data_IF_568469361931
#
_entry.id   IF_568469361931
#
_cell.length_a   1.000
_cell.length_b   1.000
_cell.length_c   1.000
_cell.angle_alpha   90.00
_cell.angle_beta   90.00
_cell.angle_gamma   90.00
#
_symmetry.space_group_name_H-M   'P 1'
#
loop_
_entity.id
_entity.type
_entity.pdbx_description
1 polymer ?
#
# COMPACT_ATOMS: atom_id res chain seq x y z
N UNK A 1 13.31 25.75 -2.61
CA UNK A 1 13.20 25.28 -1.92
C UNK A 1 13.39 23.64 -2.33
N UNK A 2 14.28 22.51 -2.81
CA UNK A 2 14.45 21.12 -2.96
C UNK A 2 14.09 20.22 -1.60
N UNK A 3 13.36 19.66 -1.45
CA UNK A 3 13.98 18.48 -0.73
C UNK A 3 14.05 17.32 -1.25
N UNK A 4 15.33 17.12 -0.80
CA UNK A 4 16.17 15.68 -1.22
C UNK A 4 15.64 14.65 -0.88
N UNK A 5 14.37 14.25 -0.93
CA UNK A 5 14.00 13.04 0.04
C UNK A 5 14.73 11.45 -0.17
N UNK A 6 15.26 11.00 0.80
CA UNK A 6 16.73 10.36 0.69
C UNK A 6 16.25 8.94 0.64
N UNK A 7 15.46 8.03 0.16
CA UNK A 7 15.31 6.99 -0.19
C UNK A 7 14.61 6.60 -1.09
N UNK A 8 14.92 5.69 -1.84
CA UNK A 8 14.08 5.31 -2.87
C UNK A 8 13.98 3.83 -2.21
N UNK A 9 12.85 2.97 -3.08
CA UNK A 9 12.17 2.22 -3.09
C UNK A 9 11.43 1.31 -4.22
N UNK A 10 11.46 0.15 -4.69
CA UNK A 10 11.32 -0.36 -5.99
C UNK A 10 10.27 -1.16 -5.19
N UNK A 11 9.01 -0.77 -6.46
CA UNK A 11 7.84 -2.04 -6.42
C UNK A 11 7.88 -2.74 -7.49
N UNK A 12 8.24 -4.34 -6.91
CA UNK A 12 8.06 -5.37 -8.04
C UNK A 12 6.73 -6.18 -8.22
N UNK A 13 6.33 -6.39 -9.10
CA UNK A 13 5.29 -7.22 -9.17
C UNK A 13 5.39 -8.78 -9.53
N UNK A 14 5.11 -9.63 -8.81
CA UNK A 14 5.69 -11.15 -9.07
C UNK A 14 5.04 -12.34 -9.62
N UNK A 15 5.23 -12.90 -10.05
CA UNK A 15 4.55 -14.35 -9.62
C UNK A 15 3.16 -14.08 -9.05
N UNK A 16 2.41 -15.32 -9.31
CA UNK A 16 1.02 -15.60 -8.82
C UNK A 16 1.28 -16.71 -8.08
N UNK A 17 0.53 -16.60 -6.69
CA UNK A 17 0.97 -18.04 -5.77
C UNK A 17 -0.61 -18.08 -4.91
N UNK A 18 -0.84 -19.96 -5.51
CA UNK A 18 -2.39 -20.06 -4.52
C UNK A 18 -1.96 -20.47 -2.68
N UNK A 19 -3.13 -19.54 -2.32
CA UNK A 19 -2.97 -20.00 -0.53
C UNK A 19 -4.34 -19.85 -0.23
N UNK A 20 -4.80 -21.28 0.27
CA UNK A 20 -6.16 -21.59 1.04
C UNK A 20 -7.07 -21.42 -0.06
N UNK A 21 -6.22 -21.90 -1.55
CA UNK A 21 -7.58 -21.83 -2.44
C UNK A 21 -7.59 -20.46 -3.36
N UNK A 22 -7.35 -19.87 -2.59
CA UNK A 22 -7.16 -17.86 -3.50
C UNK A 22 -6.12 -17.88 -4.33
N UNK A 23 -6.20 -17.34 -5.31
CA UNK A 23 -5.29 -17.17 -6.20
C UNK A 23 -4.65 -15.46 -5.72
N UNK A 24 -3.36 -14.98 -5.50
CA UNK A 24 -2.63 -13.72 -5.15
C UNK A 24 -1.91 -13.35 -6.09
N UNK A 25 -1.85 -12.32 -6.30
CA UNK A 25 -0.52 -11.75 -6.90
C UNK A 25 0.45 -11.70 -5.69
N UNK A 26 1.59 -11.80 -5.81
CA UNK A 26 3.04 -11.54 -5.09
C UNK A 26 3.65 -9.88 -5.19
N UNK A 27 3.22 -8.92 -4.28
CA UNK A 27 4.01 -7.64 -4.67
C UNK A 27 5.39 -7.49 -3.62
N UNK A 28 6.86 -7.48 -4.37
CA UNK A 28 7.54 -7.09 -3.61
C UNK A 28 7.92 -5.70 -3.30
N UNK A 29 8.23 -5.27 -2.17
CA UNK A 29 8.59 -3.76 -2.25
C UNK A 29 10.26 -4.01 -1.55
N UNK A 30 11.06 -3.55 -2.43
CA UNK A 30 12.66 -3.68 -2.19
C UNK A 30 12.56 -2.56 -1.83
N UNK A 31 13.59 -1.91 -0.62
CA UNK A 31 14.16 -0.57 -0.07
C UNK A 31 15.59 -0.83 -0.38
N UNK A 32 16.42 0.40 -0.98
CA UNK A 32 17.69 -0.07 -1.98
C UNK A 32 18.26 0.94 -0.17
N UNK A 33 18.11 1.20 0.83
CA UNK A 33 18.86 1.52 2.04
C UNK A 33 19.09 0.39 2.34
N UNK A 34 20.95 0.30 3.09
CA UNK A 34 21.22 -0.46 3.80
C UNK A 34 20.54 -1.08 5.10
N UNK A 35 20.08 -2.64 5.52
CA UNK A 35 19.57 -2.46 6.61
C UNK A 35 18.29 -2.88 6.84
N UNK A 36 17.49 -2.58 5.62
CA UNK A 36 15.85 -1.95 5.60
C UNK A 36 15.55 -3.40 4.58
N UNK A 37 14.68 -4.34 5.43
CA UNK A 37 14.10 -5.36 4.99
C UNK A 37 13.10 -5.24 3.62
N UNK A 38 13.01 -6.00 2.64
CA UNK A 38 12.15 -6.34 2.19
C UNK A 38 10.85 -6.36 2.83
N UNK A 39 9.32 -5.68 1.90
CA UNK A 39 8.06 -6.20 2.13
C UNK A 39 7.95 -7.22 1.34
N UNK A 40 7.05 -7.93 1.76
CA UNK A 40 6.45 -8.96 0.73
C UNK A 40 4.72 -8.60 0.78
N UNK A 41 4.12 -8.46 -0.08
CA UNK A 41 2.53 -8.42 0.51
C UNK A 41 1.90 -9.24 -0.68
N UNK A 42 0.81 -9.99 -0.49
CA UNK A 42 0.19 -10.64 -1.70
C UNK A 42 -1.46 -10.17 -1.57
N UNK A 43 -1.71 -9.87 -2.78
CA UNK A 43 -3.34 -9.36 -2.85
C UNK A 43 -3.83 -10.18 -3.46
N UNK A 44 -5.56 -10.05 -3.62
CA UNK A 44 -6.24 -10.83 -4.44
C UNK A 44 -7.51 -9.92 -4.50
N UNK A 45 -8.07 -9.88 -5.59
CA UNK A 45 -9.17 -9.35 -5.77
C UNK A 45 -10.68 -10.04 -5.10
N UNK A 46 -11.89 -9.35 -4.20
CA UNK A 46 -12.85 -10.46 -4.01
C UNK A 46 -13.70 -9.57 -4.25
N UNK A 47 -15.19 -9.87 -3.89
CA UNK A 47 -16.32 -9.83 -4.14
C UNK A 47 -16.65 -8.15 -3.32
N UNK A 48 -15.67 -7.68 -2.68
CA UNK A 48 -16.46 -6.51 -1.94
C UNK A 48 -15.16 -5.14 -1.79
N UNK A 49 -14.04 -6.19 -1.81
CA UNK A 49 -12.67 -5.33 -2.05
C UNK A 49 -11.14 -6.13 -2.73
N UNK A 50 -10.36 -5.11 -2.46
CA UNK A 50 -8.60 -5.94 -2.29
C UNK A 50 -8.67 -6.53 -1.16
N UNK A 51 -7.99 -7.53 -1.17
CA UNK A 51 -7.79 -8.64 0.03
C UNK A 51 -6.05 -8.69 -0.26
N UNK A 52 -5.13 -8.30 1.26
CA UNK A 52 -4.34 -8.03 1.33
C UNK A 52 -4.08 -9.33 2.35
N UNK A 53 -2.46 -10.35 2.14
CA UNK A 53 -1.63 -10.76 3.53
C UNK A 53 -0.41 -10.82 3.36
N UNK A 54 0.41 -10.38 4.33
CA UNK A 54 1.74 -9.94 4.41
C UNK A 54 2.66 -11.35 4.24
N UNK A 55 2.05 -12.91 4.47
CA UNK A 55 3.24 -13.65 4.30
C UNK A 55 1.75 -14.95 3.63
N UNK A 56 2.52 -16.15 2.77
CA UNK A 56 2.40 -17.14 2.10
C UNK A 56 1.67 -18.23 3.43
N UNK A 57 2.47 -17.96 4.25
CA UNK A 57 1.94 -19.26 5.62
C UNK A 57 0.12 -18.91 6.02
N UNK A 58 -0.56 -19.76 5.94
CA UNK A 58 -1.56 -20.16 6.02
C UNK A 58 -2.19 -19.44 7.46
N UNK A 59 -1.14 -19.25 8.71
CA UNK A 59 -1.26 -19.06 9.85
C UNK A 59 -1.44 -16.69 9.61
N UNK A 60 -0.88 -16.37 8.17
CA UNK A 60 -1.04 -14.93 8.04
C UNK A 60 -2.31 -14.64 7.75
N UNK A 61 -3.19 -13.60 8.99
CA UNK A 61 -4.17 -13.18 8.56
C UNK A 61 -4.76 -12.27 7.43
N UNK A 62 -5.39 -12.22 6.78
CA UNK A 62 -5.84 -11.71 5.59
C UNK A 62 -6.59 -10.40 6.28
N UNK A 63 -6.49 -9.18 5.75
CA UNK A 63 -7.16 -7.81 5.55
C UNK A 63 -7.51 -7.27 4.49
N UNK A 64 -8.78 -6.54 4.64
CA UNK A 64 -9.46 -5.65 3.40
C UNK A 64 -7.83 -4.50 3.49
N UNK A 65 -7.59 -4.52 2.04
CA UNK A 65 -6.85 -3.67 1.95
C UNK A 65 -7.28 -1.86 1.05
N UNK A 66 -8.42 -2.33 0.59
CA UNK A 66 -9.55 -1.26 0.00
C UNK A 66 -11.04 -1.84 -0.80
N UNK A 67 -11.86 -1.47 -0.04
CA UNK A 67 -12.89 -1.55 -0.26
C UNK A 67 -13.17 -1.50 -1.61
N UNK A 68 -14.17 -2.69 -2.18
CA UNK A 68 -15.06 -2.20 -3.20
C UNK A 68 -16.25 -2.20 -3.25
N UNK A 69 -17.68 -1.33 -4.12
CA UNK A 69 -16.63 -0.09 -5.01
C UNK A 69 -16.27 0.85 -4.02
N UNK A 70 -15.27 1.86 -4.64
CA UNK A 70 -14.93 2.91 -3.57
C UNK A 70 -16.19 3.97 -3.36
N UNK A 71 -15.74 4.54 -2.34
CA UNK A 71 -16.83 5.65 -1.52
C UNK A 71 -16.21 6.68 -0.88
N UNK A 72 -15.72 8.08 -1.45
CA UNK A 72 -15.11 9.08 -0.85
C UNK A 72 -16.05 9.04 0.48
N UNK A 73 -15.16 9.23 1.55
CA UNK A 73 -15.21 8.93 2.94
C UNK A 73 -15.79 8.10 3.75
N UNK A 74 -15.50 6.67 2.82
CA UNK A 74 -15.70 5.61 3.54
C UNK A 74 -14.63 5.16 4.26
N UNK A 75 -14.56 4.91 4.86
CA UNK A 75 -14.11 4.82 6.11
C UNK A 75 -14.02 2.91 6.61
N UNK A 76 -12.76 2.36 7.05
CA UNK A 76 -12.39 0.63 7.38
C UNK A 76 -11.22 0.32 8.18
N UNK A 77 -11.08 -0.60 9.34
CA UNK A 77 -10.05 -0.76 9.88
C UNK A 77 -9.99 -2.32 9.73
N UNK A 78 -8.42 -2.65 9.97
CA UNK A 78 -7.57 -3.81 10.32
C UNK A 78 -7.14 -3.75 11.11
N UNK A 79 -6.51 -5.26 11.47
CA UNK A 79 -5.35 -5.52 12.35
C UNK A 79 -4.72 -6.67 12.46
N UNK A 80 -3.24 -6.71 12.08
CA UNK A 80 -2.51 -7.63 12.26
C UNK A 80 -1.64 -7.75 13.06
N UNK A 81 -1.84 -9.41 13.80
CA UNK A 81 -1.06 -8.96 14.89
C UNK A 81 -1.68 -8.03 15.82
N UNK A 82 -0.09 -7.20 16.25
CA UNK A 82 -0.27 -5.92 17.34
C UNK A 82 -0.82 -4.54 16.86
N UNK A 83 -0.64 -4.46 15.31
CA UNK A 83 -0.61 -2.86 14.81
C UNK A 83 -2.03 -3.25 14.06
N UNK A 84 -3.04 -2.03 14.53
CA UNK A 84 -4.19 -1.50 13.98
C UNK A 84 -4.12 -0.33 13.22
N UNK A 85 -4.61 -0.21 12.10
CA UNK A 85 -4.86 0.73 10.51
C UNK A 85 -6.01 0.98 10.43
N UNK A 86 -6.53 2.32 10.73
CA UNK A 86 -7.55 2.36 10.72
C UNK A 86 -7.52 3.41 8.76
N UNK A 87 -8.14 3.67 7.92
CA UNK A 87 -8.24 4.14 6.28
C UNK A 87 -9.27 4.65 5.75
N UNK A 88 -8.97 5.83 5.32
CA UNK A 88 -10.49 6.07 4.51
C UNK A 88 -9.95 6.86 3.07
N UNK A 89 -11.14 6.71 1.83
CA UNK A 89 -10.69 7.32 0.87
C UNK A 89 -11.42 8.42 1.05
N UNK A 90 -10.05 9.27 0.84
CA UNK A 90 -10.28 10.64 1.29
C UNK A 90 -10.55 11.70 0.32
N UNK A 91 -10.35 10.98 -1.20
CA UNK A 91 -10.37 11.79 -2.46
C UNK A 91 -10.33 10.86 -3.52
N UNK A 92 -10.61 11.64 -4.97
CA UNK A 92 -10.46 10.95 -6.50
C UNK A 92 -9.64 12.06 -6.42
N UNK A 93 -8.66 12.08 -7.33
CA UNK A 93 -7.86 13.25 -7.39
C UNK A 93 -6.65 13.05 -8.71
N UNK A 94 -6.28 14.02 -9.64
CA UNK A 94 -5.19 13.89 -10.57
C UNK A 94 -3.63 13.29 -9.86
N UNK A 95 -3.29 12.17 -10.70
CA UNK A 95 -1.45 12.15 -9.55
C UNK A 95 -0.52 11.87 -10.75
N UNK A 96 0.69 13.47 -10.51
CA UNK A 96 1.62 13.40 -11.01
C UNK A 96 2.48 12.17 -10.82
N UNK A 97 3.31 11.42 -11.46
CA UNK A 97 4.55 10.62 -10.99
C UNK A 97 5.64 10.29 -12.13
N UNK A 98 6.34 11.06 -12.18
CA UNK A 98 7.55 11.16 -13.13
C UNK A 98 7.31 10.94 -14.57
N UNK A 99 6.41 12.11 -14.68
CA UNK A 99 6.48 13.27 -15.47
C UNK A 99 5.09 12.24 -16.61
N UNK A 100 4.16 11.63 -15.75
CA UNK A 100 3.29 10.84 -15.95
C UNK A 100 2.36 11.41 -15.00
N UNK A 101 0.56 11.81 -15.41
CA UNK A 101 -0.19 12.14 -14.76
C UNK A 101 -1.36 10.97 -15.09
N UNK A 102 -1.55 9.96 -13.87
CA UNK A 102 -2.44 9.51 -13.34
C UNK A 102 -4.16 9.81 -12.91
N UNK A 103 -4.97 9.85 -14.29
CA UNK A 103 -5.80 10.51 -13.53
C UNK A 103 -7.24 9.29 -12.20
N UNK A 104 -7.99 10.22 -12.15
CA UNK A 104 -9.20 9.39 -10.80
C UNK A 104 -8.44 8.33 -9.80
N UNK A 105 -7.74 8.78 -9.62
CA UNK A 105 -6.55 8.42 -8.16
C UNK A 105 -7.37 8.52 -7.12
N UNK A 106 -7.80 7.24 -6.47
CA UNK A 106 -8.09 7.09 -5.17
C UNK A 106 -7.08 7.74 -4.19
N UNK A 107 -7.71 8.57 -3.31
CA UNK A 107 -6.27 9.19 -2.44
C UNK A 107 -6.83 8.32 -1.23
N UNK A 108 -6.44 7.72 -0.94
CA UNK A 108 -6.47 6.65 1.42
C UNK A 108 -5.26 7.03 2.12
N UNK A 109 -6.13 7.58 2.89
CA UNK A 109 -5.44 7.96 3.95
C UNK A 109 -5.62 7.25 4.86
N UNK A 110 -4.43 6.37 5.53
CA UNK A 110 -4.42 5.20 6.57
C UNK A 110 -3.60 5.75 7.91
N UNK A 111 -4.03 5.75 9.00
CA UNK A 111 -3.22 6.35 10.47
C UNK A 111 -3.41 4.68 11.47
N UNK A 112 -2.63 4.52 12.29
CA UNK A 112 -2.13 3.56 12.94
C UNK A 112 -1.38 3.53 13.98
N UNK A 113 -0.57 1.87 13.63
CA UNK A 113 0.57 1.68 14.78
C UNK A 113 1.66 1.08 13.65
N UNK A 114 2.93 0.66 13.32
CA UNK A 114 3.73 0.37 12.89
C UNK A 114 4.73 -0.16 13.96
N UNK A 115 5.08 -1.45 14.07
CA UNK A 115 6.20 -1.78 15.37
C UNK A 115 5.77 -0.65 16.67
N UNK A 116 4.62 -0.18 17.34
CA UNK A 116 4.24 -0.23 18.30
C UNK A 116 4.65 1.67 17.91
N UNK A 117 5.09 1.91 16.75
CA UNK A 117 5.53 3.30 16.24
C UNK A 117 4.19 4.23 16.07
N UNK A 118 3.22 5.48 16.30
CA UNK A 118 2.72 5.87 15.57
C UNK A 118 2.87 5.73 14.12
N UNK A 119 1.87 5.42 13.15
CA UNK A 119 2.20 5.86 11.48
C UNK A 119 1.03 6.36 10.90
N UNK A 120 1.43 7.65 9.88
CA UNK A 120 0.44 7.50 9.24
C UNK A 120 0.60 7.52 7.55
N UNK A 121 -0.35 7.01 6.45
CA UNK A 121 0.25 7.05 5.13
C UNK A 121 -0.68 7.97 4.50
N UNK A 122 -0.47 8.39 3.00
CA UNK A 122 -1.10 8.56 1.94
C UNK A 122 -0.61 7.79 0.36
N UNK A 123 -1.66 6.95 1.00
CA UNK A 123 -1.53 6.41 -0.52
C UNK A 123 -2.74 6.51 -1.88
N UNK A 124 -1.79 6.52 -3.07
CA UNK A 124 -3.28 6.81 -4.55
C UNK A 124 -2.72 5.76 -5.26
N UNK A 125 -4.14 4.70 -5.49
CA UNK A 125 -4.58 4.14 -6.32
C UNK A 125 -5.10 4.58 -7.33
N UNK A 126 -4.45 4.13 -8.63
CA UNK A 126 -5.25 4.65 -10.08
C UNK A 126 -5.57 3.04 -10.47
N UNK A 127 -6.91 3.83 -11.65
CA UNK A 127 -7.50 2.44 -12.22
C UNK A 127 -7.02 1.94 -13.28
N UNK A 128 -7.07 0.15 -13.01
CA UNK A 128 -6.34 -0.68 -13.52
C UNK A 128 -5.00 -0.75 -13.41
N UNK A 129 -4.15 0.24 -12.66
CA UNK A 129 -2.63 0.41 -12.37
C UNK A 129 -2.49 -0.28 -10.64
N UNK A 130 -2.98 0.71 -10.22
CA UNK A 130 -3.22 -0.06 -9.14
C UNK A 130 -2.49 1.22 -8.32
N UNK A 131 -1.29 0.86 -7.17
CA UNK A 131 -0.65 2.03 -6.29
C UNK A 131 0.34 2.35 -7.25
N UNK A 132 0.24 3.91 -7.35
CA UNK A 132 0.92 4.65 -7.97
C UNK A 132 1.86 5.49 -7.42
N UNK A 133 1.40 6.03 -5.84
CA UNK A 133 2.09 6.85 -5.11
C UNK A 133 2.16 6.36 -3.78
N UNK A 134 3.02 6.57 -2.89
CA UNK A 134 2.72 6.09 -1.81
C UNK A 134 3.52 7.04 -0.48
N UNK A 135 3.34 7.71 0.49
CA UNK A 135 3.68 8.12 1.25
C UNK A 135 3.59 8.30 3.03
N UNK A 136 4.36 7.92 4.09
CA UNK A 136 4.36 7.15 5.08
C UNK A 136 5.38 8.05 6.28
N UNK A 137 4.58 8.38 7.20
CA UNK A 137 5.54 8.89 8.56
C UNK A 137 5.38 7.65 9.87
N UNK A 138 6.76 7.25 10.11
CA UNK A 138 6.73 6.10 11.12
C UNK A 138 7.44 6.90 12.43
N UNK A 139 6.86 6.68 13.49
CA UNK A 139 7.50 7.74 14.68
C UNK A 139 8.47 8.73 14.11
N UNK A 140 7.83 9.59 13.35
CA UNK A 140 8.34 11.00 13.17
C UNK A 140 9.56 10.76 12.13
N UNK A 141 10.01 9.58 10.91
CA UNK A 141 10.57 9.59 9.89
C UNK A 141 9.47 9.10 8.59
N UNK A 142 10.01 10.42 7.57
CA UNK A 142 9.30 10.22 6.21
C UNK A 142 9.92 9.48 5.39
N UNK A 143 8.51 8.66 4.46
CA UNK A 143 9.28 7.64 3.32
C UNK A 143 8.25 8.29 2.36
N UNK A 144 8.64 8.26 1.50
CA UNK A 144 8.31 8.58 0.11
C UNK A 144 8.36 7.07 -1.00
N UNK A 145 7.64 6.47 -2.07
CA UNK A 145 7.44 5.58 -2.78
C UNK A 145 6.63 6.04 -3.93
N UNK A 146 7.30 5.84 -5.53
CA UNK A 146 6.79 6.17 -6.48
C UNK A 146 6.87 5.26 -7.35
N UNK A 147 5.55 4.93 -8.34
CA UNK A 147 5.80 3.74 -8.88
C UNK A 147 7.16 4.06 -10.16
N UNK A 148 8.08 3.61 -10.03
CA UNK A 148 9.29 3.61 -11.23
C UNK A 148 8.95 3.15 -12.43
N UNK A 149 8.91 3.62 -13.47
CA UNK A 149 9.35 3.15 -15.01
C UNK A 149 10.40 2.67 -15.42
N UNK A 150 10.62 1.23 -15.41
CA UNK A 150 12.32 1.18 -16.36
C UNK A 150 11.33 1.46 -17.95
#
# INVERSE_FOLDING_TARGET
MSSTFGQHATLTHDETVTIDGHTYRKMVLRHNSPGTKNRVTYSRLGKDGIYSRRSSELTSEEYLELPLPPKIGQKWRYQVGKEHTESEIAAIESVEVAGKTYHKCLRVNSWGTVDGMPAYSVTHYAPWVGMVKFASTVGGQEFELALSQE
#
